data_IF_118902237125
#
_entry.id   IF_118902237125
#
_cell.length_a   1.000
_cell.length_b   1.000
_cell.length_c   1.000
_cell.angle_alpha   90.00
_cell.angle_beta   90.00
_cell.angle_gamma   90.00
#
_symmetry.space_group_name_H-M   'P 1'
#
loop_
_entity.id
_entity.type
_entity.pdbx_description
1 polymer ?
#
# COMPACT_ATOMS: atom_id res chain seq x y z
N UNK A 1 19.59 60.79 -6.78
CA UNK A 1 19.45 60.49 -5.55
C UNK A 1 18.83 59.04 -5.41
N UNK A 2 19.97 58.12 -5.48
CA UNK A 2 19.97 56.66 -5.08
C UNK A 2 18.93 55.55 -5.16
N UNK A 3 19.61 54.91 -6.06
CA UNK A 3 18.92 53.46 -6.65
C UNK A 3 19.07 52.29 -5.61
N UNK A 4 17.60 51.29 -5.57
CA UNK A 4 18.05 50.34 -5.13
C UNK A 4 17.08 49.32 -5.56
N UNK A 5 18.29 48.37 -6.36
CA UNK A 5 17.78 47.17 -7.16
C UNK A 5 17.58 46.13 -5.79
N UNK A 6 15.93 45.50 -6.03
CA UNK A 6 15.64 43.93 -5.41
C UNK A 6 16.11 43.06 -6.14
N UNK A 7 17.02 42.17 -6.19
CA UNK A 7 17.17 40.93 -6.83
C UNK A 7 16.07 39.93 -5.54
N UNK A 8 15.16 39.50 -7.29
CA UNK A 8 14.37 38.24 -6.66
C UNK A 8 15.08 37.29 -6.90
N UNK A 9 15.78 36.08 -5.49
CA UNK A 9 16.33 35.37 -5.60
C UNK A 9 15.39 34.05 -5.35
N UNK A 10 15.70 33.06 -6.66
CA UNK A 10 14.31 31.80 -6.77
C UNK A 10 15.08 30.85 -5.94
N UNK A 11 14.84 30.61 -4.69
CA UNK A 11 15.53 29.29 -3.90
C UNK A 11 14.26 28.42 -4.54
N UNK A 12 15.40 27.61 -5.45
CA UNK A 12 14.86 25.78 -5.87
C UNK A 12 15.14 24.75 -3.98
N UNK A 13 14.10 24.77 -3.76
CA UNK A 13 13.98 23.93 -2.83
C UNK A 13 14.35 22.09 -3.08
N UNK A 14 15.42 22.05 -3.56
CA UNK A 14 15.95 20.07 -4.00
C UNK A 14 15.56 19.72 -2.08
N UNK A 15 15.02 18.58 -2.35
CA UNK A 15 14.43 17.54 -1.20
C UNK A 15 15.90 16.84 -1.50
N UNK A 16 17.16 17.06 -0.40
CA UNK A 16 17.56 16.04 -0.42
C UNK A 16 17.85 15.46 0.51
N UNK A 17 17.27 13.49 0.04
CA UNK A 17 17.34 12.68 1.40
C UNK A 17 18.56 12.86 1.32
N UNK A 18 19.10 13.26 2.79
CA UNK A 18 19.96 12.85 3.68
C UNK A 18 20.24 11.57 4.34
N UNK A 19 20.57 10.44 3.56
CA UNK A 19 21.13 9.49 4.56
C UNK A 19 21.84 9.84 5.56
N UNK A 20 21.19 10.46 6.99
CA UNK A 20 22.08 10.48 7.79
C UNK A 20 22.99 9.30 8.29
N UNK A 21 24.28 9.27 7.93
CA UNK A 21 25.31 8.43 7.88
C UNK A 21 25.95 9.10 9.84
N UNK A 22 25.25 8.26 10.57
CA UNK A 22 25.30 8.68 12.11
C UNK A 22 26.79 8.19 12.48
N UNK A 23 27.90 9.20 12.18
CA UNK A 23 29.29 8.81 13.03
C UNK A 23 29.07 8.80 14.46
N UNK A 24 29.16 7.56 15.07
CA UNK A 24 29.30 7.02 16.17
C UNK A 24 30.54 7.67 16.16
N UNK A 25 31.33 8.68 17.43
CA UNK A 25 32.43 8.89 17.75
C UNK A 25 32.52 7.78 18.64
N UNK A 26 33.87 7.75 19.19
CA UNK A 26 34.21 6.31 19.70
C UNK A 26 34.46 7.14 20.82
N UNK A 27 33.65 6.81 21.80
CA UNK A 27 33.35 7.34 23.17
C UNK A 27 34.63 7.02 24.11
N UNK A 28 35.24 7.54 24.54
CA UNK A 28 36.21 7.56 25.23
C UNK A 28 36.10 6.70 26.51
N UNK A 29 36.40 5.66 27.23
CA UNK A 29 36.19 5.17 27.90
C UNK A 29 36.45 6.02 29.26
N UNK A 30 34.91 6.08 30.20
CA UNK A 30 35.21 7.03 31.22
C UNK A 30 35.84 6.22 32.41
N UNK A 31 37.22 6.61 33.00
CA UNK A 31 38.09 6.20 33.89
C UNK A 31 37.14 6.56 35.26
N UNK A 32 36.26 5.92 36.23
CA UNK A 32 36.16 6.32 37.51
C UNK A 32 36.98 6.19 37.91
N UNK A 33 36.87 7.50 39.16
CA UNK A 33 37.76 7.50 40.35
C UNK A 33 37.76 6.83 41.36
N UNK A 34 38.92 7.14 42.18
CA UNK A 34 38.91 5.70 43.00
C UNK A 34 38.29 6.74 44.40
N UNK A 35 36.57 5.98 44.51
CA UNK A 35 35.64 6.91 45.72
C UNK A 35 34.24 6.41 44.85
N UNK A 36 34.15 6.48 43.55
CA UNK A 36 32.67 6.91 43.25
C UNK A 36 32.33 5.55 43.30
N UNK A 37 31.37 5.66 44.32
CA UNK A 37 30.13 4.05 44.54
C UNK A 37 29.13 3.83 43.19
N UNK A 38 28.79 4.97 42.20
CA UNK A 38 27.80 4.77 41.30
C UNK A 38 29.31 4.53 39.87
N UNK A 39 29.46 3.52 39.64
CA UNK A 39 30.00 3.01 38.76
C UNK A 39 28.75 2.80 37.49
N UNK A 40 28.08 3.56 37.05
CA UNK A 40 27.25 3.51 35.81
C UNK A 40 27.76 2.76 34.67
N UNK A 41 27.37 1.47 35.01
CA UNK A 41 27.25 0.55 33.91
C UNK A 41 27.29 0.99 32.56
N UNK A 42 27.81 1.49 31.70
CA UNK A 42 26.93 1.87 30.41
C UNK A 42 26.98 0.57 29.48
N UNK A 43 26.03 0.46 28.88
CA UNK A 43 25.58 -0.99 28.21
C UNK A 43 26.08 -0.24 26.69
N UNK A 44 26.60 -0.61 25.41
CA UNK A 44 26.66 -0.26 24.05
C UNK A 44 25.77 -1.51 23.94
N UNK A 45 25.19 -1.36 23.38
CA UNK A 45 24.38 -2.58 22.52
C UNK A 45 24.31 -2.17 20.62
N UNK A 46 25.20 -3.15 19.88
CA UNK A 46 25.68 -2.63 18.88
C UNK A 46 24.58 -3.32 18.07
N UNK A 47 23.83 -3.12 16.78
CA UNK A 47 22.84 -3.66 16.78
C UNK A 47 23.10 -3.84 14.79
N UNK A 48 22.62 -4.41 14.06
CA UNK A 48 22.34 -4.61 12.15
C UNK A 48 20.67 -4.81 12.37
N UNK A 49 20.79 -4.23 10.76
CA UNK A 49 19.32 -4.16 10.36
C UNK A 49 18.93 -3.47 10.24
N UNK A 50 17.45 -3.05 9.90
CA UNK A 50 16.82 -1.86 9.63
C UNK A 50 15.05 -2.59 9.42
N UNK A 51 14.35 -2.23 10.74
CA UNK A 51 12.99 -2.89 10.84
C UNK A 51 13.12 -3.62 11.87
N UNK A 52 12.08 -4.35 11.98
CA UNK A 52 11.37 -5.47 13.26
C UNK A 52 12.21 -6.73 13.18
N UNK A 53 12.93 -6.87 11.90
CA UNK A 53 13.70 -8.22 12.08
C UNK A 53 12.98 -9.55 12.39
N UNK A 54 11.51 -9.69 11.88
CA UNK A 54 11.15 -10.96 11.89
C UNK A 54 10.39 -11.28 10.13
N UNK A 55 10.40 -12.58 10.22
CA UNK A 55 9.98 -13.59 8.71
C UNK A 55 10.99 -12.90 7.75
N UNK A 56 10.57 -12.43 6.71
CA UNK A 56 11.88 -12.37 5.66
C UNK A 56 12.41 -10.82 5.61
N UNK A 57 13.53 -11.00 5.52
CA UNK A 57 14.50 -9.78 5.23
C UNK A 57 14.08 -9.53 3.96
N UNK A 58 13.36 -8.78 3.07
CA UNK A 58 14.06 -8.49 1.76
C UNK A 58 15.09 -8.32 1.19
N UNK A 59 16.26 -7.24 2.02
CA UNK A 59 17.68 -7.35 1.14
C UNK A 59 18.49 -8.59 1.26
N UNK A 60 18.12 -9.53 2.37
CA UNK A 60 18.55 -11.38 2.61
C UNK A 60 18.00 -12.34 1.15
N UNK A 61 16.91 -12.12 1.09
CA UNK A 61 15.85 -12.31 -0.03
C UNK A 61 16.76 -12.16 -1.36
N UNK A 62 17.21 -11.06 -1.62
CA UNK A 62 17.99 -10.98 -2.70
C UNK A 62 19.34 -11.28 -2.86
N UNK A 63 19.96 -11.15 -1.65
CA UNK A 63 21.11 -12.05 -1.18
C UNK A 63 20.88 -13.60 -1.55
N UNK A 64 19.93 -13.96 -0.66
CA UNK A 64 19.54 -15.62 -0.86
C UNK A 64 19.77 -15.84 -2.14
N UNK A 65 19.04 -14.90 -3.70
CA UNK A 65 19.05 -15.31 -4.73
C UNK A 65 19.97 -15.14 -5.87
N UNK A 66 20.25 -14.07 -5.41
CA UNK A 66 21.43 -13.51 -6.46
C UNK A 66 22.96 -13.91 -6.03
N UNK A 67 23.15 -13.89 -4.58
CA UNK A 67 24.43 -14.58 -4.19
C UNK A 67 24.68 -16.00 -3.88
N UNK A 68 23.44 -16.69 -3.70
CA UNK A 68 23.87 -17.96 -2.83
C UNK A 68 22.44 -19.54 -4.11
N UNK A 69 22.13 -18.44 -5.14
CA UNK A 69 21.51 -19.02 -5.97
C UNK A 69 20.23 -19.72 -5.89
N UNK A 70 19.43 -19.44 -4.65
CA UNK A 70 18.10 -19.92 -4.05
C UNK A 70 17.01 -19.26 -5.13
N UNK A 71 16.43 -20.26 -4.89
CA UNK A 71 14.80 -20.17 -5.59
C UNK A 71 13.78 -19.49 -4.56
N UNK A 72 12.43 -19.01 -4.95
CA UNK A 72 11.85 -18.32 -4.23
C UNK A 72 10.82 -19.33 -3.29
N UNK A 73 11.11 -20.46 -3.15
CA UNK A 73 10.42 -21.54 -2.82
C UNK A 73 11.13 -21.62 -1.38
N UNK A 74 12.44 -22.07 -1.83
CA UNK A 74 13.66 -21.86 -0.43
C UNK A 74 13.92 -20.75 0.17
N UNK A 75 13.48 -19.47 -0.25
CA UNK A 75 13.57 -18.74 0.46
C UNK A 75 12.31 -18.48 1.35
N UNK A 76 11.40 -19.01 0.88
CA UNK A 76 10.06 -18.87 1.98
C UNK A 76 10.16 -19.79 2.55
N UNK A 77 10.61 -21.08 2.35
CA UNK A 77 10.77 -21.93 3.45
C UNK A 77 12.11 -21.95 4.32
N UNK A 78 12.90 -21.25 4.08
CA UNK A 78 14.00 -20.54 5.00
C UNK A 78 13.17 -19.58 5.89
N UNK A 79 12.68 -18.09 5.57
CA UNK A 79 11.96 -17.23 6.53
C UNK A 79 10.87 -17.99 7.20
N UNK A 80 10.15 -18.46 6.65
CA UNK A 80 8.90 -18.95 7.13
C UNK A 80 8.44 -20.67 7.65
N UNK A 81 9.48 -20.82 8.14
CA UNK A 81 9.86 -22.53 8.32
C UNK A 81 8.44 -23.21 9.07
N UNK A 82 8.17 -24.45 9.32
CA UNK A 82 6.80 -24.66 9.74
C UNK A 82 5.67 -24.15 8.89
N UNK A 83 5.75 -23.70 8.13
CA UNK A 83 4.50 -23.05 6.91
C UNK A 83 4.47 -23.99 5.33
N UNK A 84 3.77 -23.90 4.81
CA UNK A 84 3.75 -24.85 3.75
C UNK A 84 2.82 -23.94 2.57
N UNK A 85 3.20 -24.17 1.27
CA UNK A 85 2.48 -23.77 -0.13
C UNK A 85 0.87 -24.12 0.31
N UNK A 86 0.59 -22.89 0.40
CA UNK A 86 -1.29 -22.96 -0.45
C UNK A 86 -1.79 -21.72 -1.52
N UNK A 87 -3.22 -22.27 -1.74
CA UNK A 87 -3.19 -21.27 -2.83
C UNK A 87 -5.26 -20.72 -2.20
N UNK A 88 -5.23 -19.37 -2.66
CA UNK A 88 -6.50 -18.96 -2.92
C UNK A 88 -7.40 -19.04 -3.70
N UNK A 89 -8.56 -18.81 -3.84
CA UNK A 89 -9.64 -19.19 -5.31
C UNK A 89 -9.16 -18.29 -6.00
N UNK A 90 -9.30 -18.20 -7.02
CA UNK A 90 -9.22 -17.40 -8.21
C UNK A 90 -10.58 -16.09 -7.77
N UNK A 91 -10.47 -14.71 -8.32
CA UNK A 91 -10.79 -13.85 -7.87
C UNK A 91 -11.55 -13.06 -6.41
N UNK A 92 -10.39 -13.40 -5.58
CA UNK A 92 -10.30 -13.28 -4.28
C UNK A 92 -10.10 -12.31 -4.57
N UNK A 93 -10.79 -11.02 -3.64
CA UNK A 93 -10.96 -9.60 -3.48
C UNK A 93 -10.51 -9.38 -2.23
N UNK A 94 -9.67 -8.18 -2.20
CA UNK A 94 -8.79 -7.31 -1.14
C UNK A 94 -9.89 -5.73 -0.84
N UNK A 95 -10.55 -5.40 0.04
CA UNK A 95 -10.97 -4.43 0.52
C UNK A 95 -10.19 -3.60 1.75
N UNK A 96 -9.31 -2.51 0.66
CA UNK A 96 -8.52 -1.40 1.10
C UNK A 96 -8.66 -0.49 1.67
N UNK A 97 -8.74 0.13 2.80
CA UNK A 97 -9.02 1.63 3.09
C UNK A 97 -7.78 2.65 3.16
N UNK A 98 -8.57 3.24 2.43
CA UNK A 98 -7.56 4.51 1.81
C UNK A 98 -7.02 5.41 2.77
N UNK A 99 -6.53 5.41 3.67
CA UNK A 99 -6.75 5.99 5.18
C UNK A 99 -6.43 7.84 4.81
N UNK A 100 -5.74 8.01 3.39
CA UNK A 100 -5.76 9.68 3.56
C UNK A 100 -6.71 10.13 2.93
N UNK A 101 -8.19 9.41 2.95
CA UNK A 101 -9.35 9.73 2.60
C UNK A 101 -10.16 9.96 3.94
N UNK A 102 -10.11 9.39 4.90
CA UNK A 102 -10.23 9.54 5.75
C UNK A 102 -11.40 10.78 6.36
N UNK A 103 -11.90 10.88 6.20
CA UNK A 103 -13.44 11.74 6.91
C UNK A 103 -13.39 12.68 6.13
N UNK A 104 -12.96 12.60 4.20
CA UNK A 104 -13.51 12.94 3.37
C UNK A 104 -14.66 12.59 2.28
N UNK A 105 -15.19 13.64 1.67
CA UNK A 105 -15.70 12.81 0.27
C UNK A 105 -14.88 12.05 -0.31
N UNK A 106 -15.65 10.97 -1.12
CA UNK A 106 -14.92 9.94 -2.06
C UNK A 106 -15.36 10.42 -3.13
N UNK A 107 -14.25 11.12 -4.14
CA UNK A 107 -14.60 11.77 -5.39
C UNK A 107 -13.17 11.13 -6.00
N UNK A 108 -13.64 10.68 -7.41
CA UNK A 108 -12.89 9.95 -7.95
C UNK A 108 -13.08 10.55 -9.58
N UNK A 109 -11.95 10.38 -10.49
CA UNK A 109 -11.99 10.82 -11.84
C UNK A 109 -11.45 9.78 -12.53
N UNK A 110 -11.89 9.81 -14.22
CA UNK A 110 -11.64 8.94 -14.57
C UNK A 110 -11.09 9.70 -16.00
N UNK A 111 -10.15 9.20 -17.06
CA UNK A 111 -9.16 10.21 -17.92
C UNK A 111 -10.25 10.07 -19.24
N UNK A 112 -10.55 8.90 -19.62
CA UNK A 112 -11.35 8.56 -20.55
C UNK A 112 -12.86 9.04 -20.21
N UNK A 113 -13.13 9.95 -19.43
CA UNK A 113 -14.94 9.56 -18.98
C UNK A 113 -15.65 8.97 -18.89
N UNK A 114 -15.50 7.72 -18.39
CA UNK A 114 -15.90 6.25 -18.80
C UNK A 114 -16.03 6.58 -16.99
N UNK A 115 -16.07 6.95 -15.77
CA UNK A 115 -16.08 6.33 -14.54
C UNK A 115 -17.98 6.27 -14.88
N UNK A 116 -18.46 5.65 -13.90
CA UNK A 116 -19.84 5.41 -13.70
C UNK A 116 -20.14 4.77 -12.49
N UNK A 117 -21.30 4.74 -11.81
CA UNK A 117 -21.89 4.51 -10.42
C UNK A 117 -22.56 2.81 -10.37
N UNK A 118 -21.94 2.08 -9.73
CA UNK A 118 -22.05 0.84 -9.86
C UNK A 118 -24.06 0.75 -9.65
N UNK A 119 -24.62 -0.02 -10.00
CA UNK A 119 -25.78 -0.03 -9.76
C UNK A 119 -26.80 1.13 -9.43
N UNK A 120 -26.10 2.01 -9.50
CA UNK A 120 -26.87 3.57 -9.63
C UNK A 120 -27.46 3.91 -10.89
N UNK A 121 -28.11 5.40 -11.09
CA UNK A 121 -28.37 6.25 -12.01
C UNK A 121 -27.43 5.96 -13.35
N UNK A 122 -27.43 5.24 -14.07
CA UNK A 122 -27.07 5.28 -15.78
C UNK A 122 -26.10 6.59 -16.00
N UNK A 123 -24.81 6.38 -16.79
CA UNK A 123 -23.97 7.13 -17.45
C UNK A 123 -22.70 7.28 -17.63
N UNK A 124 -21.84 8.20 -17.62
CA UNK A 124 -20.40 8.18 -17.95
C UNK A 124 -19.73 9.34 -17.41
N UNK A 125 -19.08 9.50 -16.42
CA UNK A 125 -17.90 11.16 -16.59
C UNK A 125 -17.03 10.74 -16.32
N UNK A 126 -16.73 11.93 -16.55
CA UNK A 126 -14.99 12.57 -16.32
C UNK A 126 -14.25 12.55 -14.66
N UNK A 127 -15.73 13.05 -14.08
CA UNK A 127 -15.55 13.02 -12.43
C UNK A 127 -16.66 12.36 -11.83
N UNK A 128 -16.86 12.21 -11.07
CA UNK A 128 -17.80 11.92 -10.17
C UNK A 128 -17.59 12.16 -8.30
N UNK A 129 -18.57 12.52 -7.87
CA UNK A 129 -18.74 12.44 -6.08
C UNK A 129 -19.64 11.74 -5.49
N UNK A 130 -19.29 11.07 -4.56
CA UNK A 130 -20.14 10.89 -3.23
C UNK A 130 -19.90 11.75 -2.03
N UNK A 131 -20.73 12.36 -1.48
CA UNK A 131 -20.99 13.25 -0.34
C UNK A 131 -21.82 12.43 0.56
N UNK A 132 -21.60 12.23 1.59
CA UNK A 132 -22.53 12.11 2.82
C UNK A 132 -23.33 13.95 3.15
N UNK A 133 -24.53 13.89 3.12
CA UNK A 133 -25.65 14.88 3.49
C UNK A 133 -26.60 14.58 4.47
N UNK A 134 -26.79 13.36 5.05
CA UNK A 134 -27.64 12.79 6.12
C UNK A 134 -27.13 11.91 6.78
N UNK A 135 -27.17 11.97 8.54
CA UNK A 135 -27.29 10.83 8.81
C UNK A 135 -28.50 10.65 10.22
N UNK A 136 -28.71 9.58 10.51
CA UNK A 136 -29.61 9.14 11.42
C UNK A 136 -29.87 7.77 11.91
N UNK A 137 -30.32 7.52 13.04
CA UNK A 137 -30.22 5.84 13.60
C UNK A 137 -29.45 4.94 12.74
N UNK A 138 -28.43 5.37 12.34
CA UNK A 138 -26.94 4.16 12.30
C UNK A 138 -27.45 4.32 10.56
N UNK A 139 -27.84 5.07 9.98
CA UNK A 139 -27.89 5.23 8.49
C UNK A 139 -27.60 6.64 7.70
N UNK A 140 -27.18 6.28 7.14
CA UNK A 140 -26.16 7.35 6.03
C UNK A 140 -26.52 7.88 4.58
N UNK A 141 -26.64 8.90 4.57
CA UNK A 141 -27.59 9.36 3.07
C UNK A 141 -26.51 10.00 2.28
N UNK A 142 -25.76 9.28 1.30
CA UNK A 142 -24.90 10.05 0.01
C UNK A 142 -25.80 10.98 -1.17
N UNK A 143 -25.49 11.72 -1.19
CA UNK A 143 -25.45 12.56 -2.27
C UNK A 143 -24.43 11.97 -3.33
N UNK A 144 -25.13 11.27 -4.95
CA UNK A 144 -24.05 11.39 -5.67
C UNK A 144 -23.85 11.90 -7.11
N UNK A 145 -22.69 12.56 -7.48
CA UNK A 145 -23.12 13.61 -8.46
C UNK A 145 -21.92 13.32 -9.34
N UNK A 146 -22.52 13.73 -10.88
CA UNK A 146 -20.99 13.18 -12.15
C UNK A 146 -20.98 14.84 -12.64
N UNK A 147 -20.08 14.79 -13.29
CA UNK A 147 -19.44 15.83 -14.58
C UNK A 147 -18.99 14.85 -15.45
N UNK A 148 -18.84 15.76 -16.65
CA UNK A 148 -18.51 15.65 -18.07
C UNK A 148 -17.47 16.56 -18.57
N UNK A 149 -16.48 16.51 -19.35
CA UNK A 149 -15.36 17.65 -19.64
C UNK A 149 -14.16 17.27 -19.38
N UNK A 150 -13.63 18.33 -18.80
CA UNK A 150 -12.25 18.27 -17.97
C UNK A 150 -12.59 17.53 -16.70
N UNK A 151 -11.63 16.74 -16.42
CA UNK A 151 -11.62 16.33 -14.85
C UNK A 151 -10.93 17.15 -14.16
N UNK A 152 -11.98 16.73 -12.51
CA UNK A 152 -11.72 17.93 -11.25
C UNK A 152 -12.13 17.24 -10.46
N UNK A 153 -10.96 17.51 -9.39
CA UNK A 153 -11.06 17.40 -7.73
C UNK A 153 -11.52 17.69 -6.61
N UNK A 154 -12.60 18.17 -6.60
CA UNK A 154 -13.53 19.40 -5.76
C UNK A 154 -12.79 18.69 -4.21
N UNK A 155 -13.13 19.85 -3.93
CA UNK A 155 -12.28 19.76 -2.18
C UNK A 155 -14.14 19.50 -1.07
N UNK A 156 -14.33 18.74 -0.28
CA UNK A 156 -15.72 18.78 0.86
C UNK A 156 -16.70 19.86 0.75
N UNK A 157 -15.78 21.26 0.38
CA UNK A 157 -16.68 22.65 0.83
C UNK A 157 -17.11 23.22 -0.55
N UNK A 158 -16.76 22.58 -1.78
CA UNK A 158 -16.99 22.98 -2.88
C UNK A 158 -18.54 22.72 -3.77
N UNK A 159 -18.98 24.04 -3.83
CA UNK A 159 -19.96 24.05 -4.59
C UNK A 159 -20.34 23.02 -5.80
N UNK A 160 -21.17 21.93 -5.70
CA UNK A 160 -21.75 21.01 -7.22
C UNK A 160 -22.59 21.24 -7.93
N UNK A 161 -23.02 22.63 -7.42
CA UNK A 161 -24.60 23.42 -8.26
C UNK A 161 -24.45 23.56 -9.66
N UNK A 162 -22.91 22.60 -10.19
CA UNK A 162 -22.56 22.98 -12.10
C UNK A 162 -22.67 21.25 -12.33
N UNK A 163 -22.84 20.35 -11.43
CA UNK A 163 -22.85 18.71 -11.79
C UNK A 163 -24.28 18.66 -11.92
N UNK A 164 -24.05 17.69 -12.36
CA UNK A 164 -25.23 16.69 -12.66
C UNK A 164 -25.77 15.44 -11.40
N UNK A 165 -26.79 15.89 -10.64
CA UNK A 165 -27.25 15.10 -9.87
C UNK A 165 -27.68 13.90 -10.05
N UNK A 166 -27.17 12.70 -9.47
CA UNK A 166 -27.56 11.41 -9.57
C UNK A 166 -27.85 10.74 -8.97
N UNK A 167 -28.92 11.37 -7.49
CA UNK A 167 -29.59 11.32 -6.88
C UNK A 167 -28.49 10.81 -5.60
N UNK A 168 -29.85 10.53 -4.46
CA UNK A 168 -29.48 10.00 -3.09
C UNK A 168 -29.18 8.74 -3.03
N UNK A 169 -28.67 7.57 -2.20
CA UNK A 169 -28.88 6.20 -1.62
C UNK A 169 -28.22 6.71 0.00
N UNK A 170 -29.21 5.67 0.69
CA UNK A 170 -29.05 5.20 1.81
C UNK A 170 -28.93 4.19 2.33
N UNK A 171 -27.69 3.96 2.76
CA UNK A 171 -27.07 2.93 3.49
C UNK A 171 -26.51 3.03 5.00
N UNK A 172 -26.54 1.42 5.34
CA UNK A 172 -25.86 0.96 6.58
C UNK A 172 -24.24 1.04 7.21
N UNK A 173 -24.01 1.58 8.30
CA UNK A 173 -22.50 2.04 8.04
C UNK A 173 -21.57 0.17 7.95
N UNK A 174 -20.19 0.22 7.27
CA UNK A 174 -19.92 -1.14 7.32
C UNK A 174 -20.25 -1.68 5.90
N UNK A 175 -20.84 -1.36 4.70
CA UNK A 175 -21.64 -1.67 3.81
C UNK A 175 -20.99 -0.49 2.45
N UNK A 176 -20.50 -1.60 1.37
CA UNK A 176 -20.88 -0.08 0.57
C UNK A 176 -21.91 0.85 0.11
N UNK A 177 -21.78 2.46 0.34
CA UNK A 177 -22.93 2.99 -0.25
C UNK A 177 -22.78 3.10 -1.35
N UNK A 178 -22.17 3.64 -1.98
CA UNK A 178 -21.62 4.14 -3.52
C UNK A 178 -20.04 3.34 -3.58
N UNK A 179 -20.58 2.45 -5.00
CA UNK A 179 -19.78 2.28 -5.61
C UNK A 179 -19.24 2.75 -7.08
N UNK A 180 -17.96 3.58 -7.30
CA UNK A 180 -17.31 3.95 -8.65
C UNK A 180 -16.97 2.80 -9.23
N UNK A 181 -16.84 2.91 -10.71
CA UNK A 181 -16.16 1.98 -11.58
C UNK A 181 -15.40 2.58 -12.65
N UNK A 182 -15.16 1.80 -13.28
CA UNK A 182 -14.69 1.87 -15.04
C UNK A 182 -14.76 0.86 -15.82
N UNK A 183 -14.82 0.93 -16.88
CA UNK A 183 -14.72 -0.54 -17.76
C UNK A 183 -13.33 -0.90 -17.79
N UNK A 184 -13.04 -2.53 -17.91
CA UNK A 184 -11.86 -2.98 -17.36
C UNK A 184 -11.30 -2.73 -16.01
N UNK A 185 -11.58 -2.43 -15.29
CA UNK A 185 -10.76 -2.16 -13.84
C UNK A 185 -10.40 -3.10 -13.34
N UNK A 186 -10.45 -4.17 -13.50
CA UNK A 186 -9.83 -5.40 -12.55
C UNK A 186 -9.20 -6.09 -14.10
N UNK A 187 -8.53 -5.62 -15.64
CA UNK A 187 -8.17 -6.14 -16.41
C UNK A 187 -6.43 -5.88 -16.52
N UNK A 188 -5.62 -6.72 -16.05
CA UNK A 188 -4.72 -6.03 -15.79
C UNK A 188 -3.47 -5.70 -16.74
N UNK A 189 -4.26 -5.05 -17.99
CA UNK A 189 -3.51 -4.91 -19.26
C UNK A 189 -4.26 -3.56 -19.95
N UNK A 190 -5.57 -3.10 -18.27
CA UNK A 190 -5.89 -1.46 -18.74
C UNK A 190 -4.91 -0.95 -17.79
N UNK A 191 -4.30 0.06 -18.82
CA UNK A 191 -3.42 1.29 -18.48
C UNK A 191 -3.87 2.15 -17.47
N UNK A 192 -2.66 2.42 -16.66
CA UNK A 192 -2.39 2.95 -15.13
C UNK A 192 -3.79 4.32 -15.04
N UNK A 193 -3.74 5.17 -16.48
CA UNK A 193 -3.95 5.80 -16.51
C UNK A 193 -5.59 6.08 -17.03
N UNK A 194 -6.08 4.85 -17.37
CA UNK A 194 -7.49 4.41 -17.92
C UNK A 194 -8.14 3.95 -16.53
N UNK A 195 -7.89 3.85 -15.18
CA UNK A 195 -7.97 3.32 -14.45
C UNK A 195 -8.63 4.64 -13.58
N UNK A 196 -9.41 3.94 -12.47
CA UNK A 196 -10.50 5.30 -11.66
C UNK A 196 -9.37 5.96 -10.46
N UNK A 197 -8.98 7.27 -10.90
CA UNK A 197 -7.73 7.79 -9.76
C UNK A 197 -8.83 8.46 -8.58
N UNK A 198 -8.61 8.35 -7.11
CA UNK A 198 -9.39 8.75 -6.26
C UNK A 198 -8.57 10.22 -5.88
N UNK A 199 -8.83 11.26 -5.97
CA UNK A 199 -8.40 12.73 -5.33
C UNK A 199 -8.39 13.32 -3.78
N UNK A 200 -7.21 13.59 -3.47
CA UNK A 200 -6.59 13.57 -2.10
C UNK A 200 -7.08 15.14 -1.54
N UNK A 201 -7.17 15.58 -0.66
CA UNK A 201 -7.45 16.90 0.25
C UNK A 201 -6.83 17.86 -0.79
N UNK A 202 -5.83 17.55 -0.90
CA UNK A 202 -4.72 18.64 -2.01
C UNK A 202 -4.67 18.23 -3.63
N UNK A 203 -5.76 17.52 -3.74
CA UNK A 203 -6.05 17.55 -5.05
C UNK A 203 -5.08 16.62 -6.08
N UNK A 204 -4.18 16.04 -5.31
CA UNK A 204 -3.60 14.63 -5.69
C UNK A 204 -4.59 13.79 -6.32
N UNK A 205 -3.60 12.91 -7.08
CA UNK A 205 -4.77 11.44 -7.52
C UNK A 205 -3.92 10.55 -7.68
N UNK A 206 -4.31 9.44 -7.18
CA UNK A 206 -3.82 7.95 -7.17
C UNK A 206 -4.84 7.28 -7.89
N UNK A 207 -4.32 6.50 -9.13
CA UNK A 207 -4.77 5.42 -9.48
C UNK A 207 -5.34 4.32 -9.13
N UNK A 208 -5.97 3.74 -9.05
CA UNK A 208 -6.20 2.46 -8.59
C UNK A 208 -7.27 1.01 -9.44
N UNK A 209 -6.89 -0.29 -9.41
CA UNK A 209 -7.80 -1.05 -10.03
C UNK A 209 -8.96 -1.77 -9.29
N UNK A 210 -9.66 -2.05 -9.67
CA UNK A 210 -10.72 -2.42 -9.23
C UNK A 210 -11.72 -1.42 -9.44
N UNK A 211 -12.95 -1.16 -7.83
CA UNK A 211 -13.73 -0.54 -8.18
C UNK A 211 -13.22 0.60 -6.48
N UNK A 212 -13.96 1.80 -6.44
CA UNK A 212 -13.83 2.77 -5.32
C UNK A 212 -15.17 2.84 -4.55
N UNK A 213 -14.97 2.74 -3.43
CA UNK A 213 -16.44 2.63 -2.57
C UNK A 213 -16.15 3.52 -1.62
N UNK A 214 -17.53 3.95 -1.66
CA UNK A 214 -17.36 5.18 -0.16
C UNK A 214 -18.25 4.17 0.91
N UNK A 215 -18.21 4.37 2.50
CA UNK A 215 -18.98 3.99 3.08
C UNK A 215 -19.04 4.78 4.33
N UNK A 216 -19.21 4.44 5.84
CA UNK A 216 -19.18 4.70 7.22
C UNK A 216 -18.29 3.85 7.94
N UNK A 217 -17.39 4.07 8.69
CA UNK A 217 -16.61 3.21 10.29
C UNK A 217 -18.18 3.11 11.05
N UNK A 218 -17.74 2.08 11.86
CA UNK A 218 -18.85 1.87 12.75
C UNK A 218 -19.09 3.03 13.86
N UNK A 219 -18.71 3.99 13.99
CA UNK A 219 -18.69 5.25 14.80
C UNK A 219 -19.27 6.57 13.96
N UNK A 220 -19.53 5.79 12.46
CA UNK A 220 -20.25 7.04 11.53
C UNK A 220 -19.48 7.70 10.57
N UNK A 221 -17.65 7.64 10.62
CA UNK A 221 -16.76 8.55 10.09
C UNK A 221 -16.80 7.99 8.50
N UNK A 222 -16.75 8.73 7.92
CA UNK A 222 -16.66 8.72 6.39
C UNK A 222 -15.24 7.90 5.93
N UNK A 223 -15.36 6.82 4.70
CA UNK A 223 -14.37 6.09 4.36
C UNK A 223 -14.19 6.08 2.83
N UNK A 224 -12.94 6.02 2.27
CA UNK A 224 -12.88 5.36 1.21
C UNK A 224 -12.36 4.60 1.07
N UNK A 225 -13.09 3.48 0.12
CA UNK A 225 -12.29 2.01 -0.11
C UNK A 225 -11.62 2.04 -1.35
N UNK A 226 -10.09 1.09 -1.59
CA UNK A 226 -10.43 0.44 -2.87
C UNK A 226 -10.76 -1.38 -2.79
N UNK A 227 -11.69 -1.15 -3.83
CA UNK A 227 -12.12 -3.35 -3.81
C UNK A 227 -11.22 -3.90 -4.89
N UNK A 228 -10.26 -4.52 -4.92
CA UNK A 228 -9.37 -4.83 -6.29
C UNK A 228 -9.11 -6.66 -5.73
N UNK A 229 -9.32 -6.90 -6.88
CA UNK A 229 -8.75 -8.46 -6.82
C UNK A 229 -7.41 -8.47 -6.46
N UNK A 230 -6.98 -9.27 -5.86
CA UNK A 230 -5.26 -10.26 -4.99
C UNK A 230 -3.87 -9.68 -5.61
N UNK A 231 -4.65 -10.59 -7.49
CA UNK A 231 -3.86 -9.98 -7.77
C UNK A 231 -3.04 -8.93 -8.31
N UNK A 232 -3.89 -8.09 -8.56
CA UNK A 232 -3.53 -6.39 -8.56
C UNK A 232 -3.56 -5.61 -7.34
N UNK A 233 -3.97 -6.29 -6.17
CA UNK A 233 -3.45 -5.51 -4.71
C UNK A 233 -1.94 -5.69 -4.40
N UNK A 234 -1.38 -7.03 -4.98
CA UNK A 234 -0.14 -7.27 -4.80
C UNK A 234 0.65 -6.40 -5.48
N UNK A 235 0.60 -6.41 -7.11
CA UNK A 235 0.76 -5.31 -7.76
C UNK A 235 1.13 -3.82 -7.50
N UNK A 236 0.11 -3.54 -6.57
CA UNK A 236 0.46 -2.01 -5.89
C UNK A 236 1.03 -2.22 -4.99
N UNK A 237 1.42 -3.37 -3.94
CA UNK A 237 2.44 -3.35 -3.33
C UNK A 237 3.73 -3.81 -3.43
N UNK A 238 4.37 -4.82 -4.51
CA UNK A 238 5.27 -4.80 -4.57
C UNK A 238 6.75 -3.55 -4.62
N UNK A 239 5.67 -2.79 -5.60
CA UNK A 239 6.93 -1.72 -5.94
C UNK A 239 7.51 -0.44 -4.80
N UNK A 240 6.23 -0.66 -3.78
CA UNK A 240 6.42 0.10 -2.69
C UNK A 240 7.19 -0.75 -1.65
N UNK A 241 6.93 -2.21 -1.48
CA UNK A 241 7.52 -2.24 -0.68
C UNK A 241 9.69 -3.22 -0.50
N UNK A 242 9.24 -3.59 -2.04
CA UNK A 242 10.90 -4.10 -2.88
C UNK A 242 11.30 -3.05 -4.30
N UNK A 243 12.19 -2.57 -4.89
CA UNK A 243 12.33 -2.30 -5.69
C UNK A 243 12.41 -3.01 -6.78
N UNK A 244 11.86 -2.69 -8.03
CA UNK A 244 11.25 -3.67 -8.84
C UNK A 244 12.45 -3.98 -10.18
N UNK A 245 13.93 -3.10 -9.50
CA UNK A 245 14.82 -3.14 -10.49
C UNK A 245 15.67 -4.47 -9.88
N UNK A 246 15.43 -4.91 -8.59
CA UNK A 246 16.55 -6.40 -8.22
C UNK A 246 15.89 -7.68 -8.96
N UNK A 247 14.68 -7.74 -10.14
CA UNK A 247 14.64 -8.61 -10.98
C UNK A 247 15.61 -8.44 -11.87
N UNK A 248 16.65 -7.26 -11.92
CA UNK A 248 17.93 -7.30 -13.35
C UNK A 248 19.07 -8.01 -12.55
N UNK A 249 19.02 -8.37 -10.97
CA UNK A 249 20.27 -8.73 -10.32
C UNK A 249 20.69 -9.77 -10.18
N UNK A 250 22.19 -10.25 -10.74
CA UNK A 250 22.45 -11.55 -10.59
C UNK A 250 21.95 -12.06 -11.51
N UNK A 251 22.19 -11.54 -12.72
CA UNK A 251 21.52 -11.93 -14.47
C UNK A 251 20.13 -12.53 -14.17
N UNK A 252 19.60 -12.06 -13.26
CA UNK A 252 17.91 -12.15 -13.51
C UNK A 252 17.46 -12.70 -12.64
N UNK A 253 18.28 -13.18 -11.67
CA UNK A 253 18.55 -14.39 -10.50
C UNK A 253 17.31 -13.60 -9.06
N UNK A 254 17.35 -12.23 -9.06
CA UNK A 254 16.60 -11.61 -8.26
C UNK A 254 15.23 -11.66 -8.48
N UNK A 255 14.61 -11.79 -9.65
CA UNK A 255 13.18 -12.16 -10.11
C UNK A 255 12.59 -13.33 -8.17
N UNK A 256 13.26 -13.86 -7.99
CA UNK A 256 13.44 -14.61 -6.64
C UNK A 256 12.75 -13.92 -5.41
N UNK A 257 13.90 -12.80 -5.18
CA UNK A 257 13.62 -12.23 -4.19
C UNK A 257 11.83 -11.69 -4.24
N UNK A 258 11.29 -11.25 -5.72
CA UNK A 258 10.41 -10.52 -5.43
C UNK A 258 9.32 -11.79 -5.49
N UNK A 259 9.44 -12.42 -6.29
CA UNK A 259 8.35 -13.62 -5.97
C UNK A 259 8.28 -14.13 -4.86
N UNK A 260 9.13 -14.41 -3.89
CA UNK A 260 9.37 -14.52 -1.89
C UNK A 260 8.16 -13.53 -1.68
N UNK A 261 9.01 -11.97 -2.19
CA UNK A 261 7.91 -11.00 -1.74
C UNK A 261 6.05 -11.02 -1.95
N UNK A 262 6.47 -11.35 -3.02
CA UNK A 262 4.62 -11.57 -3.64
C UNK A 262 3.83 -12.60 -3.00
N UNK A 263 4.33 -13.35 -2.22
CA UNK A 263 3.43 -14.72 -1.86
C UNK A 263 3.66 -14.18 -0.64
N UNK A 264 4.27 -13.92 0.03
CA UNK A 264 4.31 -13.00 1.59
C UNK A 264 3.52 -11.86 1.68
N UNK A 265 3.60 -10.90 1.00
CA UNK A 265 2.20 -9.74 0.74
C UNK A 265 1.20 -10.48 0.65
N UNK A 266 0.59 -10.97 -0.61
CA UNK A 266 -0.22 -11.82 -0.55
C UNK A 266 -0.72 -12.23 0.90
N UNK A 267 -0.34 -13.13 1.30
CA UNK A 267 -0.33 -14.01 2.71
C UNK A 267 -0.64 -12.85 4.08
N UNK A 268 0.65 -12.02 3.98
CA UNK A 268 0.22 -11.20 4.94
C UNK A 268 -1.46 -10.13 4.89
N UNK A 269 -1.49 -9.52 4.17
CA UNK A 269 -2.58 -8.88 3.53
C UNK A 269 -3.98 -9.55 3.71
N UNK A 270 -3.99 -10.91 3.21
CA UNK A 270 -5.12 -12.17 3.96
C UNK A 270 -5.18 -12.02 5.11
N UNK A 271 -4.01 -12.52 6.01
CA UNK A 271 -4.27 -12.23 7.19
C UNK A 271 -4.58 -11.47 8.20
N UNK A 272 -4.17 -9.97 8.18
CA UNK A 272 -4.27 -9.01 8.99
C UNK A 272 -6.11 -8.82 8.62
N UNK A 273 -6.61 -9.45 7.88
CA UNK A 273 -8.33 -9.49 7.78
C UNK A 273 -8.63 -10.84 8.28
N UNK A 274 -7.66 -11.54 9.16
CA UNK A 274 -8.06 -12.52 9.62
C UNK A 274 -8.53 -13.89 8.85
N UNK A 275 -7.93 -13.93 7.69
CA UNK A 275 -8.17 -14.67 6.41
C UNK A 275 -9.23 -14.57 5.28
N UNK A 276 -9.67 -15.61 4.22
CA UNK A 276 -9.65 -15.13 2.99
C UNK A 276 -11.19 -14.34 3.04
N UNK A 277 -12.16 -14.54 4.10
CA UNK A 277 -13.21 -13.75 4.26
C UNK A 277 -13.65 -13.15 5.35
N UNK A 278 -12.73 -13.14 6.19
CA UNK A 278 -12.81 -12.18 7.25
C UNK A 278 -12.38 -10.78 7.05
N UNK A 279 -12.76 -9.75 7.83
CA UNK A 279 -12.38 -8.37 8.08
C UNK A 279 -11.46 -7.78 8.96
N UNK A 280 -10.60 -6.73 8.76
CA UNK A 280 -9.45 -6.37 10.07
C UNK A 280 -10.99 -5.24 10.41
N UNK A 281 -11.56 -4.53 9.66
CA UNK A 281 -12.07 -3.56 9.71
C UNK A 281 -13.59 -4.04 9.29
N UNK A 282 -14.61 -3.23 10.20
CA UNK A 282 -16.30 -3.76 9.18
C UNK A 282 -16.84 -3.16 8.15
N UNK A 283 -15.65 -2.56 7.45
CA UNK A 283 -15.93 -2.00 5.91
C UNK A 283 -14.18 -2.44 5.13
N UNK A 284 -13.61 -3.10 5.94
CA UNK A 284 -12.44 -3.30 4.97
C UNK A 284 -11.42 -4.13 5.46
N UNK A 285 -10.37 -4.68 4.72
CA UNK A 285 -9.85 -6.41 4.89
C UNK A 285 -8.56 -5.47 5.51
N UNK A 286 -7.97 -4.97 4.88
CA UNK A 286 -6.62 -3.92 5.14
C UNK A 286 -6.34 -2.69 5.20
N UNK A 287 -5.62 -1.89 5.40
CA UNK A 287 -5.10 -0.32 5.36
C UNK A 287 -3.87 0.03 4.30
N UNK A 288 -3.63 0.89 3.87
CA UNK A 288 -2.99 0.95 2.74
C UNK A 288 -1.78 1.75 2.93
N UNK A 289 -1.22 2.03 4.58
CA UNK A 289 0.08 2.56 5.17
C UNK A 289 0.82 1.20 6.13
N UNK A 290 1.92 1.89 6.65
CA UNK A 290 2.80 0.71 6.99
C UNK A 290 2.18 0.02 8.39
N UNK A 291 1.05 0.58 8.93
CA UNK A 291 0.30 0.10 10.15
C UNK A 291 -0.04 -1.11 9.56
N UNK A 292 -0.34 -1.25 8.03
CA UNK A 292 -1.09 -2.72 7.68
C UNK A 292 0.11 -3.01 6.40
N UNK A 293 0.31 -2.60 5.24
CA UNK A 293 0.97 -2.60 4.12
C UNK A 293 0.73 -1.87 2.99
N UNK A 294 1.77 -1.25 2.82
CA UNK A 294 1.90 -0.34 1.95
C UNK A 294 1.42 -0.21 0.40
N UNK A 295 0.23 -0.09 0.57
CA UNK A 295 -0.30 -0.23 -0.91
C UNK A 295 -0.68 1.15 -2.03
N UNK A 296 -0.02 1.06 -3.27
CA UNK A 296 0.66 2.13 -3.74
C UNK A 296 -0.62 2.16 -5.11
N UNK A 297 -1.69 1.57 -5.18
CA UNK A 297 -2.08 1.74 -6.43
C UNK A 297 -1.08 1.47 -7.60
N UNK A 298 -2.30 2.18 -8.84
CA UNK A 298 -1.32 1.81 -9.85
C UNK A 298 -0.42 2.94 -10.68
N UNK A 299 -0.72 4.00 -9.55
CA UNK A 299 -0.22 5.35 -10.84
C UNK A 299 -0.69 6.45 -9.81
N UNK A 300 0.24 7.44 -10.29
CA UNK A 300 -0.14 9.32 -9.63
C UNK A 300 -0.25 9.79 -10.31
N UNK A 301 -1.10 11.33 -9.90
CA UNK A 301 -0.88 12.45 -11.06
C UNK A 301 -1.19 13.77 -9.48
N UNK A 302 -0.19 14.45 -10.36
CA UNK A 302 0.53 15.82 -8.85
C UNK A 302 -1.94 16.76 -8.79
N UNK A 303 -2.12 16.42 -10.36
CA UNK A 303 -3.54 16.79 -10.27
C UNK A 303 -4.41 16.28 -11.20
N UNK A 304 -5.98 16.48 -10.67
CA UNK A 304 -6.76 15.87 -12.20
C UNK A 304 -6.33 15.48 -13.52
N UNK A 305 -5.15 17.13 -14.29
CA UNK A 305 -5.31 16.82 -15.69
C UNK A 305 -3.68 16.83 -16.05
N UNK A 306 -2.91 16.32 -14.77
CA UNK A 306 -1.38 15.95 -14.78
C UNK A 306 -1.13 14.57 -15.20
N UNK A 307 -0.23 14.56 -16.26
CA UNK A 307 0.24 13.17 -16.86
C UNK A 307 0.25 12.38 -15.27
N UNK A 308 0.35 11.20 -15.85
CA UNK A 308 -0.03 9.67 -14.81
C UNK A 308 1.44 9.64 -14.38
N UNK A 309 1.97 9.34 -13.25
CA UNK A 309 3.47 8.74 -13.03
C UNK A 309 2.73 7.15 -12.79
N UNK A 310 3.54 6.03 -13.21
CA UNK A 310 2.94 4.73 -13.44
C UNK A 310 3.70 4.25 -11.82
N UNK A 311 2.94 3.62 -11.12
CA UNK A 311 3.92 2.73 -10.03
C UNK A 311 4.20 1.30 -10.53
N UNK A 312 3.08 0.74 -10.68
CA UNK A 312 3.45 -0.63 -11.39
C UNK A 312 4.57 -0.85 -12.18
N UNK A 313 5.39 -2.04 -12.03
CA UNK A 313 6.38 -2.22 -12.57
C UNK A 313 6.29 -3.57 -13.19
N UNK A 314 6.60 -3.47 -14.70
CA UNK A 314 6.78 -4.70 -15.68
C UNK A 314 7.46 -6.30 -14.88
N UNK A 315 8.91 -5.92 -14.19
CA UNK A 315 9.56 -6.64 -13.66
C UNK A 315 8.35 -7.60 -11.89
N UNK A 316 8.12 -6.60 -11.47
CA UNK A 316 7.26 -7.30 -10.42
C UNK A 316 6.02 -7.60 -10.60
N UNK A 317 5.37 -7.19 -11.93
CA UNK A 317 4.13 -7.73 -12.29
C UNK A 317 4.49 -9.24 -12.77
N UNK A 318 5.65 -9.42 -13.78
CA UNK A 318 6.10 -10.77 -13.55
C UNK A 318 6.39 -11.89 -12.64
N UNK A 319 6.94 -11.35 -11.52
CA UNK A 319 7.24 -12.20 -10.00
C UNK A 319 5.45 -12.15 -9.59
N UNK A 320 4.85 -11.40 -9.56
CA UNK A 320 3.20 -11.11 -8.98
C UNK A 320 2.12 -12.70 -9.89
N UNK A 321 2.34 -12.57 -11.02
CA UNK A 321 1.88 -13.14 -12.27
C UNK A 321 2.33 -14.94 -11.86
N UNK A 322 3.86 -14.83 -11.86
CA UNK A 322 4.29 -16.37 -12.14
C UNK A 322 4.28 -16.70 -10.44
N UNK A 323 3.79 -16.09 -9.51
CA UNK A 323 3.38 -16.82 -7.77
C UNK A 323 1.85 -16.83 -7.99
N UNK A 324 0.85 -16.45 -8.51
CA UNK A 324 -0.42 -16.11 -8.36
C UNK A 324 -1.07 -17.43 -7.95
N UNK A 325 -2.49 -16.64 -7.42
CA UNK A 325 -3.25 -17.13 -5.90
C UNK A 325 -2.47 -17.81 -4.48
N UNK A 326 -0.69 -17.61 -5.00
CA UNK A 326 0.03 -18.72 -3.47
C UNK A 326 -0.07 -18.14 -2.60
N UNK A 327 -0.12 -18.55 -1.91
CA UNK A 327 -0.12 -18.43 -0.16
C UNK A 327 0.65 -19.12 1.10
N UNK A 328 1.33 -18.50 2.27
CA UNK A 328 1.67 -19.61 2.87
C UNK A 328 0.47 -19.52 3.90
N UNK A 329 0.53 -21.22 4.55
CA UNK A 329 -0.30 -21.24 5.08
C UNK A 329 -0.02 -22.90 6.95
N UNK A 330 -0.22 -23.07 7.38
CA UNK A 330 -0.06 -23.88 8.31
C UNK A 330 -0.64 -25.48 7.95
N UNK A 331 -0.18 -26.68 8.18
CA UNK A 331 -0.42 -27.74 7.54
C UNK A 331 -2.17 -28.21 8.64
N UNK A 332 -2.27 -27.72 9.61
CA UNK A 332 -2.97 -28.03 10.43
C UNK A 332 -4.51 -26.85 9.96
N UNK A 333 -4.22 -25.65 9.03
CA UNK A 333 -5.48 -25.00 8.37
C UNK A 333 -4.90 -24.24 7.32
N UNK A 334 -5.48 -25.52 6.18
CA UNK A 334 -4.34 -25.44 5.21
C UNK A 334 -5.32 -24.00 3.98
N UNK A 335 -6.60 -23.29 4.78
CA UNK A 335 -6.93 -22.53 4.08
C UNK A 335 -6.64 -21.29 4.95
N UNK A 336 -6.26 -21.26 6.05
CA UNK A 336 -5.81 -19.98 6.68
C UNK A 336 -4.52 -19.31 6.42
N UNK A 337 -4.64 -18.37 5.64
CA UNK A 337 -3.09 -17.39 5.34
C UNK A 337 -2.15 -17.06 6.49
N UNK A 338 -1.10 -17.30 6.76
CA UNK A 338 -0.18 -16.96 7.89
C UNK A 338 0.30 -15.78 7.49
N UNK A 339 0.56 -14.50 8.68
CA UNK A 339 0.63 -13.47 9.01
C UNK A 339 2.45 -13.25 8.70
N UNK A 340 2.82 -13.80 7.13
CA UNK A 340 4.32 -13.93 6.76
C UNK A 340 5.00 -11.88 6.84
N UNK A 341 5.12 -11.58 8.30
CA UNK A 341 5.81 -10.16 8.09
C UNK A 341 7.20 -10.18 7.44
N UNK A 342 7.62 -9.46 6.78
CA UNK A 342 8.59 -9.00 6.27
C UNK A 342 9.36 -7.21 6.85
N UNK A 343 10.32 -7.46 6.65
CA UNK A 343 11.20 -6.03 6.96
C UNK A 343 12.55 -5.90 5.90
N UNK A 344 12.88 -5.06 5.77
CA UNK A 344 14.34 -4.53 5.00
C UNK A 344 15.22 -5.19 4.97
N UNK A 345 15.70 -5.11 6.59
CA UNK A 345 17.09 -6.04 6.75
C UNK A 345 17.25 -6.77 7.93
N UNK A 346 17.18 -8.47 8.40
CA UNK A 346 17.18 -8.39 9.81
C UNK A 346 18.40 -8.85 10.62
N UNK A 347 19.55 -8.08 9.78
CA UNK A 347 20.86 -8.35 10.19
C UNK A 347 21.67 -9.69 9.84
N UNK A 348 22.27 -10.08 10.81
CA UNK A 348 22.54 -11.53 10.29
C UNK A 348 21.44 -12.44 10.56
N UNK A 349 20.58 -12.23 11.30
CA UNK A 349 19.43 -13.32 11.83
C UNK A 349 18.29 -13.12 12.54
N UNK A 350 17.18 -13.72 11.58
CA UNK A 350 15.73 -13.19 12.10
C UNK A 350 15.43 -13.37 13.43
N UNK A 351 14.25 -12.67 14.51
CA UNK A 351 13.81 -12.71 15.42
C UNK A 351 12.68 -14.11 14.98
N UNK A 352 12.95 -14.55 16.21
CA UNK A 352 12.00 -16.15 16.23
C UNK A 352 10.94 -15.72 17.70
N UNK A 353 10.46 -15.08 16.33
CA UNK A 353 8.75 -15.13 17.25
C UNK A 353 7.57 -15.53 16.66
N UNK A 354 7.08 -15.81 15.63
CA UNK A 354 6.07 -16.11 14.91
C UNK A 354 6.77 -17.50 13.87
N UNK A 355 7.94 -17.62 13.51
CA UNK A 355 8.77 -18.27 12.89
C UNK A 355 10.01 -19.08 13.72
N UNK A 356 10.62 -19.70 13.24
CA UNK A 356 11.78 -19.82 13.81
C UNK A 356 12.80 -18.68 13.86
N UNK A 357 13.62 -18.65 14.47
CA UNK A 357 14.94 -17.60 13.98
C UNK A 357 16.39 -18.12 13.15
N UNK A 358 16.28 -17.79 11.53
CA UNK A 358 17.44 -18.46 10.52
C UNK A 358 18.32 -17.62 11.09
N UNK A 359 19.42 -17.84 10.36
CA UNK A 359 20.54 -17.15 9.73
C UNK A 359 20.55 -16.40 8.45
N UNK A 360 20.51 -15.26 8.09
CA UNK A 360 20.59 -14.23 7.16
C UNK A 360 21.73 -13.67 6.61
N UNK A 361 22.98 -14.10 6.13
CA UNK A 361 24.30 -13.63 5.97
C UNK A 361 23.85 -13.03 4.20
N UNK A 362 22.47 -13.15 3.85
CA UNK A 362 21.96 -12.48 2.70
C UNK A 362 21.51 -11.03 2.86
N UNK A 363 21.55 -10.78 3.82
CA UNK A 363 21.10 -9.27 4.43
C UNK A 363 22.56 -8.11 4.48
N UNK A 364 23.69 -9.01 4.69
CA UNK A 364 24.98 -7.84 4.63
C UNK A 364 24.77 -6.96 3.48
#
# INVERSE_FOLDING_TARGET
>A
MMNLRKALTAALSGVFLASALSWVAPVAPVRAAPGDVNVGLAMVIEGQGNGHGRGLSQYGAVGWSTIYGKDWTWILDHYYGGTSMGAVPAGTRMTVRLTAQDNLQTAVIASGGNAFWVGGTPGYFTSMVAREVASSGGQYTYQVWGKTGTAECPSSNDSLASWVSLGPVTTVAGLPSVTFSVPGADDPATPAASLLGVCDAAGAVRHYRGNIFASNGTSGENRTMSDVEIESYVRGVIPRESPASWADRGNGTGINALKAQAVAARSYGLAQGGGITNRRYSYAKTCDTTNCQVYGGAGTRASATANVVVIEDSRSDRAVAETALMIRVRAATPLVPVSTEFSSSNGDRTAGVNFPAVDDPGSR
#
